data_IF_643530248795
#
_entry.id   IF_643530248795
#
_cell.length_a   1.000
_cell.length_b   1.000
_cell.length_c   1.000
_cell.angle_alpha   90.00
_cell.angle_beta   90.00
_cell.angle_gamma   90.00
#
_symmetry.space_group_name_H-M   'P 1'
#
loop_
_entity.id
_entity.type
_entity.pdbx_description
1 polymer ?
#
# COMPACT_ATOMS: atom_id res chain seq x y z
N UNK A 1 -9.56 -15.49 -5.74
CA UNK A 1 -9.38 -13.84 -6.28
C UNK A 1 -11.03 -13.43 -6.39
N UNK A 2 -11.40 -12.27 -5.61
CA UNK A 2 -12.28 -11.51 -6.06
C UNK A 2 -11.82 -10.28 -6.50
N UNK A 3 -12.06 -9.97 -7.86
CA UNK A 3 -11.51 -8.43 -8.30
C UNK A 3 -12.40 -7.20 -8.11
N UNK A 4 -13.80 -7.66 -7.89
CA UNK A 4 -14.70 -6.38 -7.71
C UNK A 4 -15.03 -6.18 -6.01
N UNK A 5 -14.66 -6.86 -5.50
CA UNK A 5 -14.41 -6.62 -3.82
C UNK A 5 -13.31 -6.10 -4.04
N UNK A 6 -11.79 -6.26 -4.48
CA UNK A 6 -10.81 -5.72 -4.43
C UNK A 6 -10.74 -4.11 -5.18
N UNK A 7 -11.35 -3.73 -6.40
CA UNK A 7 -11.75 -2.51 -6.89
C UNK A 7 -12.50 -1.82 -5.92
N UNK A 8 -13.48 -2.03 -5.12
CA UNK A 8 -14.36 -1.48 -4.24
C UNK A 8 -13.40 -0.89 -2.91
N UNK A 9 -12.52 -2.06 -2.18
CA UNK A 9 -11.80 -1.20 -1.25
C UNK A 9 -10.64 -0.72 -1.39
N UNK A 10 -9.82 -0.55 -2.62
CA UNK A 10 -9.00 0.35 -3.08
C UNK A 10 -9.60 1.95 -3.50
N UNK A 11 -10.80 2.00 -3.61
CA UNK A 11 -11.05 3.16 -3.90
C UNK A 11 -12.34 4.10 -2.49
N UNK A 12 -11.34 4.78 -1.85
CA UNK A 12 -11.37 5.67 -0.70
C UNK A 12 -12.67 6.35 -1.23
N UNK A 13 -13.72 6.38 0.20
CA UNK A 13 -15.14 7.00 -0.57
C UNK A 13 -15.88 6.27 -0.98
N UNK A 14 -16.25 5.13 -1.91
CA UNK A 14 -17.16 4.03 -2.45
C UNK A 14 -17.88 3.61 -1.14
N UNK A 15 -19.07 3.50 -1.31
CA UNK A 15 -20.43 3.10 -0.79
C UNK A 15 -19.97 1.37 -0.07
N UNK A 16 -19.75 1.46 1.25
CA UNK A 16 -19.70 0.11 1.38
C UNK A 16 -20.63 -0.94 1.18
N UNK A 17 -20.85 -2.26 0.64
CA UNK A 17 -22.44 -2.79 0.60
C UNK A 17 -22.98 -3.63 1.81
N UNK A 18 -23.96 -3.29 1.77
CA UNK A 18 -24.99 -3.77 2.67
C UNK A 18 -24.62 -4.90 3.19
N UNK A 19 -24.52 -5.00 4.41
CA UNK A 19 -24.08 -6.23 5.69
C UNK A 19 -24.98 -7.43 5.17
N UNK A 20 -24.16 -8.47 4.95
CA UNK A 20 -25.05 -9.86 4.93
C UNK A 20 -24.23 -10.37 5.87
N UNK A 21 -24.67 -11.24 6.79
CA UNK A 21 -24.33 -11.82 7.88
C UNK A 21 -23.85 -13.41 7.84
N UNK A 22 -24.61 -13.71 6.39
CA UNK A 22 -24.57 -15.30 6.21
C UNK A 22 -24.33 -15.37 5.19
N UNK A 23 -23.41 -14.13 4.49
CA UNK A 23 -22.18 -14.75 3.30
C UNK A 23 -20.78 -14.01 4.26
N UNK A 24 -20.89 -13.58 5.74
CA UNK A 24 -19.47 -13.88 6.46
C UNK A 24 -18.78 -15.15 6.30
N UNK A 25 -17.42 -15.83 5.87
CA UNK A 25 -16.86 -16.61 6.44
C UNK A 25 -15.48 -16.29 7.66
N UNK A 26 -15.30 -17.13 8.18
CA UNK A 26 -14.58 -16.53 9.14
C UNK A 26 -13.45 -17.27 8.94
N UNK A 27 -12.91 -18.16 7.96
CA UNK A 27 -12.35 -18.61 7.25
C UNK A 27 -11.89 -18.43 5.69
N UNK A 28 -10.80 -17.52 5.53
CA UNK A 28 -10.17 -17.03 3.93
C UNK A 28 -9.86 -18.51 3.53
N UNK A 29 -10.37 -19.12 2.49
CA UNK A 29 -10.06 -20.43 1.87
C UNK A 29 -9.30 -19.88 0.44
N UNK A 30 -8.97 -18.68 0.39
CA UNK A 30 -8.69 -17.99 -1.20
C UNK A 30 -7.74 -17.07 -1.04
N UNK A 31 -7.31 -16.43 0.70
CA UNK A 31 -5.93 -15.73 0.72
C UNK A 31 -6.70 -13.93 0.21
N UNK A 32 -5.67 -13.04 0.72
CA UNK A 32 -6.00 -11.82 0.54
C UNK A 32 -5.83 -11.47 -0.82
N UNK A 33 -6.83 -11.45 -1.67
CA UNK A 33 -7.23 -10.15 -2.90
C UNK A 33 -6.18 -9.38 -2.68
N UNK A 34 -5.56 -8.37 -2.10
CA UNK A 34 -4.56 -7.59 -2.15
C UNK A 34 -3.31 -8.24 -2.52
N UNK A 35 -3.09 -8.72 -1.70
CA UNK A 35 -1.34 -9.78 -1.46
C UNK A 35 -1.50 -10.53 -2.83
N UNK A 36 -2.43 -11.28 -3.53
CA UNK A 36 -2.62 -11.80 -4.39
C UNK A 36 -2.09 -11.60 -5.68
N UNK A 37 -2.97 -10.22 -5.75
CA UNK A 37 -3.10 -9.27 -7.29
C UNK A 37 -1.54 -8.58 -7.66
N UNK A 38 -0.31 -8.40 -6.14
CA UNK A 38 0.56 -7.78 -6.22
C UNK A 38 1.43 -8.24 -7.26
N UNK A 39 1.64 -8.82 -8.11
CA UNK A 39 2.43 -8.96 -9.34
C UNK A 39 1.42 -8.68 -10.04
N UNK A 40 -0.06 -8.64 -10.31
CA UNK A 40 -0.57 -7.88 -11.60
C UNK A 40 -0.43 -6.42 -11.21
N UNK A 41 -0.05 -5.52 -10.16
CA UNK A 41 0.15 -4.44 -9.69
C UNK A 41 1.11 -4.12 -10.01
N UNK A 42 2.44 -4.92 -10.07
CA UNK A 42 3.93 -4.43 -10.60
C UNK A 42 3.88 -4.49 -11.44
N UNK A 43 3.43 -5.21 -12.53
CA UNK A 43 3.09 -5.48 -14.15
C UNK A 43 2.88 -4.24 -14.47
N UNK A 44 1.56 -3.67 -13.73
CA UNK A 44 0.97 -2.41 -14.41
C UNK A 44 1.99 -1.21 -14.75
N UNK A 45 2.55 -0.73 -13.07
CA UNK A 45 3.71 -0.25 -12.95
C UNK A 45 4.85 0.02 -13.95
N UNK A 46 5.58 -1.63 -14.43
CA UNK A 46 6.73 -1.75 -15.36
C UNK A 46 5.72 -1.28 -16.65
N UNK A 47 4.70 -1.23 -16.93
CA UNK A 47 4.13 -0.89 -18.57
C UNK A 47 3.74 0.40 -18.77
N UNK A 48 2.77 1.03 -17.65
CA UNK A 48 2.73 2.53 -17.47
C UNK A 48 3.36 3.63 -17.09
N UNK A 49 3.00 4.00 -18.62
CA UNK A 49 3.74 5.33 -18.87
C UNK A 49 3.66 6.48 -18.05
N UNK A 50 5.62 6.96 -17.71
CA UNK A 50 5.27 8.21 -16.34
C UNK A 50 5.64 7.53 -15.14
N UNK A 51 5.44 6.06 -14.99
CA UNK A 51 5.83 5.60 -13.53
C UNK A 51 7.34 6.26 -12.62
N UNK A 52 7.61 6.56 -11.82
CA UNK A 52 8.27 6.99 -11.46
C UNK A 52 9.59 5.44 -10.95
N UNK A 53 11.00 5.61 -11.53
CA UNK A 53 11.76 4.76 -11.57
C UNK A 53 12.01 3.97 -9.91
N UNK A 54 11.60 4.82 -8.98
CA UNK A 54 11.94 4.78 -7.68
C UNK A 54 10.81 3.61 -6.77
N UNK A 55 9.62 4.17 -7.55
CA UNK A 55 8.60 3.28 -7.06
C UNK A 55 8.02 2.16 -7.12
N UNK A 56 8.83 2.26 -8.27
CA UNK A 56 9.06 0.68 -9.46
C UNK A 56 9.80 -0.07 -8.68
N UNK A 57 11.12 0.27 -8.11
CA UNK A 57 12.11 -0.43 -7.73
C UNK A 57 11.22 -0.76 -6.21
N UNK A 58 10.71 0.02 -5.16
CA UNK A 58 9.98 -0.23 -4.12
C UNK A 58 9.19 -1.43 -4.49
N UNK A 59 8.39 -1.40 -5.23
CA UNK A 59 7.40 -2.51 -5.49
C UNK A 59 7.42 -3.73 -6.08
N UNK A 60 8.50 -3.74 -7.05
CA UNK A 60 10.01 -5.21 -7.19
C UNK A 60 10.23 -5.74 -6.11
N UNK A 61 10.93 -4.51 -5.14
CA UNK A 61 11.70 -5.37 -4.08
C UNK A 61 10.29 -6.02 -2.83
N UNK A 62 9.12 -5.45 -2.69
CA UNK A 62 7.99 -5.73 -2.21
C UNK A 62 7.88 -6.92 -2.67
N UNK A 63 7.40 -7.06 -4.31
CA UNK A 63 6.82 -8.34 -4.82
C UNK A 63 8.10 -9.81 -4.69
N UNK A 64 9.37 -9.02 -4.69
CA UNK A 64 10.41 -10.62 -4.51
C UNK A 64 10.09 -10.85 -3.15
N UNK A 65 9.91 -9.90 -1.52
CA UNK A 65 9.84 -10.31 -0.42
C UNK A 65 8.73 -11.25 -0.29
N UNK A 66 7.51 -10.95 -1.06
CA UNK A 66 6.26 -11.67 -0.83
C UNK A 66 6.40 -13.33 -1.80
N UNK A 67 7.16 -12.98 -2.26
CA UNK A 67 7.24 -14.54 -3.43
C UNK A 67 8.21 -15.27 -2.17
N UNK A 68 8.82 -14.97 -1.60
CA UNK A 68 9.68 -15.92 -0.55
C UNK A 68 8.81 -15.95 0.14
N UNK A 69 8.08 -15.18 1.26
CA UNK A 69 7.54 -15.54 2.25
C UNK A 69 6.47 -16.58 1.90
N UNK A 70 5.32 -16.47 0.82
CA UNK A 70 4.68 -17.36 0.54
C UNK A 70 5.17 -19.12 0.58
N UNK A 71 6.35 -18.68 -0.07
CA UNK A 71 7.25 -20.44 -0.38
C UNK A 71 7.30 -20.76 1.40
N UNK A 72 8.18 -20.17 2.22
CA UNK A 72 7.97 -20.68 3.91
C UNK A 72 6.62 -20.79 4.36
N UNK A 73 5.89 -19.84 4.31
CA UNK A 73 4.19 -20.16 4.76
C UNK A 73 3.51 -21.09 4.21
N UNK A 74 4.11 -21.86 2.83
CA UNK A 74 3.53 -23.09 2.12
C UNK A 74 4.45 -24.14 3.25
N UNK A 75 5.97 -24.17 3.48
CA UNK A 75 5.93 -25.33 4.07
C UNK A 75 5.91 -25.35 5.74
N UNK A 76 4.98 -24.14 6.06
CA UNK A 76 4.65 -24.33 7.44
C UNK A 76 3.53 -25.46 7.09
N UNK A 77 3.76 -26.29 8.77
CA UNK A 77 2.84 -27.37 8.98
C UNK A 77 2.01 -27.05 10.06
N UNK A 78 0.42 -27.25 9.73
CA UNK A 78 -0.33 -26.78 11.07
C UNK A 78 -0.49 -27.44 12.45
N UNK A 79 0.05 -26.81 13.59
CA UNK A 79 0.00 -27.63 14.66
C UNK A 79 -0.98 -26.84 15.37
N UNK A 80 -0.93 -27.25 16.56
CA UNK A 80 -2.30 -26.92 17.79
C UNK A 80 -1.76 -25.30 18.68
N UNK A 81 -0.15 -25.86 18.60
CA UNK A 81 0.26 -24.49 19.28
C UNK A 81 1.46 -24.00 18.06
N UNK A 82 1.46 -22.55 17.88
CA UNK A 82 2.28 -22.00 16.78
C UNK A 82 3.54 -22.05 17.19
N UNK A 83 4.47 -21.79 16.29
CA UNK A 83 5.87 -22.10 16.76
C UNK A 83 6.22 -20.40 16.79
N UNK A 84 7.20 -19.91 17.54
CA UNK A 84 7.87 -18.57 17.42
C UNK A 84 8.15 -17.68 15.77
N UNK A 85 8.44 -18.44 14.82
CA UNK A 85 8.64 -18.26 13.58
C UNK A 85 7.56 -18.30 13.07
N UNK A 86 6.39 -18.77 13.11
CA UNK A 86 4.94 -18.91 12.51
C UNK A 86 4.21 -17.13 13.10
N UNK A 87 4.73 -16.60 14.19
CA UNK A 87 4.10 -15.21 14.41
C UNK A 87 4.97 -14.15 13.68
N UNK A 88 6.29 -14.52 13.34
CA UNK A 88 7.65 -14.10 12.91
C UNK A 88 6.82 -13.50 11.02
N UNK A 89 6.27 -15.07 10.65
CA UNK A 89 5.70 -15.20 8.93
C UNK A 89 4.53 -13.95 9.47
N UNK A 90 3.74 -13.85 10.36
CA UNK A 90 2.01 -13.21 10.77
C UNK A 90 2.67 -12.29 10.46
N UNK A 91 3.73 -11.56 10.83
CA UNK A 91 4.37 -9.83 11.15
C UNK A 91 4.88 -9.62 9.81
N UNK A 92 5.74 -10.75 9.01
CA UNK A 92 6.08 -10.23 7.62
C UNK A 92 4.80 -10.52 6.60
N UNK A 93 4.12 -11.22 6.72
CA UNK A 93 2.74 -11.22 5.62
C UNK A 93 2.00 -10.12 5.78
N UNK A 94 1.67 -9.21 7.22
CA UNK A 94 1.10 -8.31 7.96
C UNK A 94 1.74 -7.00 6.80
N UNK A 95 3.44 -6.94 7.02
CA UNK A 95 4.12 -6.20 5.73
C UNK A 95 3.72 -6.13 4.56
N UNK A 96 3.48 -7.41 4.20
CA UNK A 96 3.15 -7.61 2.44
C UNK A 96 2.12 -7.14 2.42
N UNK A 97 1.09 -7.35 3.39
CA UNK A 97 -0.56 -6.80 3.27
C UNK A 97 -0.40 -5.14 3.26
N UNK A 98 0.58 -4.39 3.63
CA UNK A 98 0.42 -3.39 4.30
C UNK A 98 0.88 -2.48 2.58
N UNK A 99 1.98 -3.40 2.40
CA UNK A 99 2.55 -2.66 1.00
C UNK A 99 1.99 -2.85 -0.11
N UNK A 100 0.85 -4.21 -0.36
CA UNK A 100 -0.04 -4.63 -1.23
C UNK A 100 -0.84 -3.28 -1.49
N UNK A 101 -1.51 -3.39 -0.43
CA UNK A 101 -2.51 -2.34 0.10
C UNK A 101 -2.08 -0.98 -0.56
N UNK A 102 -1.08 -0.59 -0.03
CA UNK A 102 -0.96 0.88 -0.74
C UNK A 102 -0.52 0.94 -2.33
N UNK A 103 0.18 -0.13 -2.94
CA UNK A 103 0.35 -0.10 -3.92
C UNK A 103 -1.25 -0.22 -5.39
N UNK A 104 -2.27 -1.22 -4.46
CA UNK A 104 -3.79 -1.31 -4.81
C UNK A 104 -4.18 0.10 -5.03
N UNK A 105 -4.05 1.27 -3.52
CA UNK A 105 -4.69 2.61 -3.83
C UNK A 105 -4.11 3.54 -4.36
N UNK A 106 -2.50 3.44 -4.86
CA UNK A 106 -2.18 4.05 -6.08
C UNK A 106 -2.10 4.05 -6.82
N UNK A 107 -2.65 2.60 -7.63
CA UNK A 107 -3.27 2.40 -8.85
C UNK A 107 -4.77 2.36 -9.48
N UNK A 108 -5.29 2.32 -8.17
CA UNK A 108 -6.82 2.77 -8.27
C UNK A 108 -7.14 4.66 -8.56
N UNK A 109 -6.03 5.40 -7.84
CA UNK A 109 -5.66 6.63 -8.09
C UNK A 109 -5.22 6.97 -9.30
N UNK A 110 -5.16 6.43 -10.26
CA UNK A 110 -4.60 6.32 -11.33
C UNK A 110 -3.16 7.36 -11.29
N UNK A 111 -2.67 7.46 -10.31
CA UNK A 111 -1.56 7.90 -10.13
C UNK A 111 -1.45 9.63 -10.03
N UNK A 112 -2.60 10.58 -9.88
CA UNK A 112 -3.04 11.33 -10.16
C UNK A 112 -3.95 11.73 -9.14
N UNK A 113 -3.81 13.16 -8.37
CA UNK A 113 -5.06 14.11 -7.62
C UNK A 113 -5.85 13.64 -8.34
N UNK A 114 -7.46 12.85 -8.36
CA UNK A 114 -8.22 12.78 -8.48
C UNK A 114 -8.54 13.92 -7.51
N UNK A 115 -9.38 15.32 -7.59
CA UNK A 115 -9.49 16.34 -6.72
C UNK A 115 -10.68 15.42 -5.94
N UNK A 116 -10.34 14.98 -4.41
CA UNK A 116 -10.62 14.50 -3.45
C UNK A 116 -10.86 14.91 -2.45
N UNK A 117 -11.96 15.84 -2.46
CA UNK A 117 -11.68 17.00 -0.88
C UNK A 117 -12.18 16.29 0.14
N UNK A 118 -12.36 14.93 -0.04
CA UNK A 118 -12.75 13.93 1.54
C UNK A 118 -11.30 13.66 2.16
N UNK A 119 -10.37 13.55 1.27
CA UNK A 119 -8.63 13.10 2.08
C UNK A 119 -8.18 14.34 2.53
N UNK A 120 -8.79 15.64 2.62
CA UNK A 120 -7.94 17.00 3.28
C UNK A 120 -6.72 16.81 2.23
N UNK A 121 -5.76 16.83 3.74
CA UNK A 121 -4.26 17.75 3.15
C UNK A 121 -3.22 16.48 1.74
N UNK A 122 -4.35 15.34 2.18
CA UNK A 122 -3.77 13.97 1.61
C UNK A 122 -4.35 14.49 0.16
N UNK A 123 -5.24 15.17 -0.18
CA UNK A 123 -6.04 15.76 -1.56
C UNK A 123 -4.77 16.67 -2.38
N UNK A 124 -3.94 17.52 -2.09
CA UNK A 124 -2.66 17.54 -2.00
C UNK A 124 -2.18 17.21 -3.28
N UNK A 125 -1.75 18.00 -4.76
CA UNK A 125 -1.40 17.18 -6.04
C UNK A 125 0.30 16.78 -5.57
N UNK A 126 1.20 17.31 -4.82
CA UNK A 126 2.20 17.74 -4.89
C UNK A 126 2.65 16.31 -4.18
N UNK A 127 1.67 15.61 -2.81
CA UNK A 127 2.10 13.92 -2.47
C UNK A 127 1.25 13.20 -3.03
N UNK A 128 0.64 12.99 -4.29
CA UNK A 128 0.50 12.12 -5.43
C UNK A 128 1.70 12.31 -6.52
N UNK A 129 2.26 13.40 -6.60
CA UNK A 129 3.30 13.40 -7.71
C UNK A 129 4.53 12.55 -7.55
N UNK A 130 4.66 12.02 -8.38
CA UNK A 130 5.97 11.14 -8.75
C UNK A 130 5.23 9.85 -7.81
N UNK A 131 4.43 9.48 -7.19
CA UNK A 131 3.98 8.22 -6.06
C UNK A 131 4.36 8.90 -4.87
N UNK A 132 5.15 10.34 -4.39
CA UNK A 132 6.04 10.81 -3.20
C UNK A 132 5.27 9.67 -2.31
N UNK A 133 4.06 9.90 -1.82
CA UNK A 133 3.34 9.45 -0.79
C UNK A 133 3.68 7.83 -0.51
N UNK A 134 3.47 7.07 -1.78
CA UNK A 134 3.28 5.42 -2.15
C UNK A 134 4.08 4.89 -1.61
N UNK A 135 5.77 6.05 -2.59
CA UNK A 135 6.96 5.68 -1.61
C UNK A 135 7.82 5.77 -0.51
N UNK A 136 7.03 6.39 0.22
CA UNK A 136 7.25 7.17 1.24
C UNK A 136 6.80 6.04 2.30
N UNK A 137 5.32 5.35 1.98
CA UNK A 137 4.85 4.24 2.77
C UNK A 137 5.18 3.35 2.56
N UNK A 138 5.67 2.74 1.30
CA UNK A 138 6.40 1.63 0.50
C UNK A 138 7.80 0.88 1.41
N UNK A 139 8.46 2.52 1.50
CA UNK A 139 10.09 2.43 2.33
C UNK A 139 9.79 2.63 3.61
N UNK A 140 9.08 2.79 3.98
CA UNK A 140 8.87 2.97 5.74
C UNK A 140 8.42 1.67 6.12
N UNK A 141 7.20 0.45 4.93
CA UNK A 141 7.07 -1.10 5.34
C UNK A 141 8.02 -1.74 5.16
N UNK A 142 8.61 -1.10 4.02
CA UNK A 142 9.91 -2.51 3.72
C UNK A 142 10.96 -2.13 4.92
N UNK A 143 11.32 -1.04 5.57
CA UNK A 143 12.42 -0.85 6.38
C UNK A 143 12.00 -1.20 7.91
N UNK A 144 10.90 -1.80 7.99
CA UNK A 144 10.71 -2.17 9.64
C UNK A 144 11.39 -3.35 9.96
N UNK A 145 12.43 -4.24 9.08
CA UNK A 145 12.71 -4.84 9.07
C UNK A 145 14.46 -5.42 8.82
N UNK A 146 14.69 -4.33 8.53
CA UNK A 146 15.95 -3.70 7.95
C UNK A 146 15.74 -2.25 6.91
N UNK A 147 16.85 -1.06 7.37
CA UNK A 147 16.37 -0.28 6.57
C UNK A 147 17.68 0.31 5.64
N UNK A 148 17.27 0.37 4.19
CA UNK A 148 18.24 -0.09 3.24
C UNK A 148 18.31 1.69 2.62
N UNK A 149 20.02 1.33 2.62
CA UNK A 149 20.72 3.10 1.94
C UNK A 149 19.33 3.98 1.25
N UNK A 150 19.01 4.55 1.91
CA UNK A 150 17.90 5.66 0.62
C UNK A 150 16.63 5.28 0.98
N UNK A 151 16.32 4.53 1.93
CA UNK A 151 14.55 4.21 2.32
C UNK A 151 14.47 5.54 3.45
N UNK A 152 14.74 6.39 4.21
CA UNK A 152 15.06 7.64 4.92
C UNK A 152 14.94 8.63 4.14
N UNK A 153 15.24 8.78 3.05
CA UNK A 153 15.19 10.14 1.32
C UNK A 153 13.26 10.18 1.56
N UNK A 154 12.88 9.23 1.14
CA UNK A 154 11.64 9.26 0.78
C UNK A 154 10.46 9.65 2.13
N UNK A 155 11.12 9.29 3.15
CA UNK A 155 10.49 10.07 4.48
C UNK A 155 10.30 11.25 4.17
N UNK A 156 11.82 11.66 4.34
CA UNK A 156 12.22 13.08 4.69
C UNK A 156 11.15 14.09 3.47
N UNK A 157 11.43 13.66 2.12
CA UNK A 157 10.94 14.05 0.92
C UNK A 157 9.22 14.49 1.19
N UNK A 158 8.28 12.98 1.71
CA UNK A 158 6.85 13.58 2.15
C UNK A 158 6.91 14.29 3.59
N UNK A 159 7.85 14.84 4.54
CA UNK A 159 7.80 15.33 5.78
C UNK A 159 7.83 17.15 5.15
N UNK A 160 8.99 17.26 4.40
CA UNK A 160 8.85 18.25 3.30
C UNK A 160 7.52 18.96 2.44
N UNK A 161 7.06 18.14 2.37
CA UNK A 161 5.41 17.89 1.25
C UNK A 161 4.65 18.65 2.32
N UNK A 162 4.48 17.64 3.71
CA UNK A 162 3.45 17.79 3.90
C UNK A 162 3.56 19.82 4.89
N UNK A 163 4.73 19.73 5.50
CA UNK A 163 4.98 21.00 6.22
C UNK A 163 4.53 22.05 5.19
N UNK A 164 5.01 22.12 3.47
CA UNK A 164 4.70 23.26 2.73
C UNK A 164 3.19 23.18 2.42
N UNK A 165 2.26 22.13 2.68
CA UNK A 165 1.18 22.20 2.13
C UNK A 165 0.38 22.81 3.44
N UNK A 166 0.92 22.34 4.70
CA UNK A 166 0.90 23.21 5.88
C UNK A 166 0.39 24.67 5.64
N UNK A 167 1.98 25.13 5.28
CA UNK A 167 2.17 26.81 5.33
C UNK A 167 1.49 27.36 4.44
N UNK A 168 0.62 26.70 3.40
CA UNK A 168 0.57 27.51 2.39
C UNK A 168 -1.31 26.85 2.34
N UNK A 169 -1.91 26.46 3.42
CA UNK A 169 -3.17 26.59 3.60
C UNK A 169 -3.09 27.93 4.36
N UNK A 170 -2.38 27.61 6.11
CA UNK A 170 -2.52 29.06 6.95
C UNK A 170 -2.58 30.43 6.32
N UNK A 171 -1.65 30.76 5.39
CA UNK A 171 -1.22 31.34 4.50
C UNK A 171 -2.47 31.86 3.96
N UNK A 172 -3.63 30.94 2.96
CA UNK A 172 -5.03 31.53 3.01
C UNK A 172 -5.83 31.98 3.69
N UNK A 173 -5.72 31.22 5.03
CA UNK A 173 -6.55 31.68 5.62
C UNK A 173 -6.48 33.32 6.16
N UNK A 174 -5.40 33.56 6.44
CA UNK A 174 -5.19 35.02 7.26
C UNK A 174 -5.21 35.96 6.13
N UNK A 175 -5.52 35.54 4.61
CA UNK A 175 -6.00 36.54 3.75
C UNK A 175 -7.62 36.49 3.33
N UNK A 176 -8.52 36.33 3.97
CA UNK A 176 -9.30 35.93 4.13
C UNK A 176 -10.44 36.70 5.01
#
# INVERSE_FOLDING_TARGET
MDPAGLAAAVTPGSPLPPVAPGRLELVSRGGSSLVQNLPSAVAVLRTAEGTDPRLLALAERLLARCEALHGELAALRPARIASARAFDLAEEYEECFAGAAVLHLWLAGGGRPAHRPELGLWAGPELWQDGLWARAALAAVLGRRGQEPGDGVESDALYDAVEAIGAATAAGEETR
#
